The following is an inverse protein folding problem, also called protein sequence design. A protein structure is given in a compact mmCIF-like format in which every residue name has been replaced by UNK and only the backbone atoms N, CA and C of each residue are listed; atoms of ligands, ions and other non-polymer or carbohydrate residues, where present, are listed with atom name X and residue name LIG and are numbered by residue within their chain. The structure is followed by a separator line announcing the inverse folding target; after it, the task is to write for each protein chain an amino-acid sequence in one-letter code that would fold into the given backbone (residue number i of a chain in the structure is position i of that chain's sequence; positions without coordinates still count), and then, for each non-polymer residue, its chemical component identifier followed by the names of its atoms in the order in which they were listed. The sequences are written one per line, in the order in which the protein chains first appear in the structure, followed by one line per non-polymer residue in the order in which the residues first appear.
data_IF_370312481523
#
_entry.id   IF_370312481523
#
_cell.length_a   1.000
_cell.length_b   1.000
_cell.length_c   1.000
_cell.angle_alpha   90.00
_cell.angle_beta   90.00
_cell.angle_gamma   90.00
#
_symmetry.space_group_name_H-M   'P 1'
#
loop_
_entity.id
_entity.type
_entity.pdbx_description
1 polymer ?
#
# COMPACT_ATOMS: atom_id res chain seq x y z
N UNK A 1 13.56 19.80 -31.49
CA UNK A 1 13.74 18.15 -31.45
C UNK A 1 13.70 17.54 -32.62
N UNK A 2 13.04 17.46 -33.76
CA UNK A 2 12.90 17.26 -34.72
C UNK A 2 14.06 17.73 -35.65
N UNK A 3 14.09 18.95 -36.24
CA UNK A 3 15.40 19.73 -36.20
C UNK A 3 16.60 19.52 -35.60
N UNK A 4 17.14 19.14 -34.61
CA UNK A 4 18.01 18.80 -33.73
C UNK A 4 18.25 17.49 -33.92
N UNK A 5 18.04 16.52 -34.72
CA UNK A 5 17.72 15.61 -34.83
C UNK A 5 17.93 14.11 -33.39
N UNK A 6 17.24 15.50 -32.39
CA UNK A 6 17.08 14.71 -30.97
C UNK A 6 15.33 13.90 -31.15
N UNK A 7 14.82 13.64 -31.82
CA UNK A 7 13.41 13.09 -32.02
C UNK A 7 13.69 11.53 -31.56
N UNK A 8 14.68 10.84 -32.39
CA UNK A 8 15.29 9.49 -31.97
C UNK A 8 15.23 9.48 -30.37
N UNK A 9 16.34 10.18 -29.80
CA UNK A 9 16.47 9.75 -28.74
C UNK A 9 15.61 10.20 -27.40
N UNK A 10 14.68 10.93 -27.73
CA UNK A 10 13.55 11.65 -26.92
C UNK A 10 12.15 10.33 -26.96
N UNK A 11 11.96 9.35 -28.36
CA UNK A 11 11.47 8.34 -28.57
C UNK A 11 11.99 7.25 -27.45
N UNK A 12 13.59 6.54 -27.47
CA UNK A 12 13.90 6.16 -26.48
C UNK A 12 13.59 6.68 -25.23
N UNK A 13 14.24 6.99 -24.86
CA UNK A 13 14.17 8.17 -23.54
C UNK A 13 12.65 7.34 -22.77
N UNK A 14 11.73 8.34 -23.72
CA UNK A 14 10.66 8.04 -23.34
C UNK A 14 9.90 6.62 -22.88
N UNK A 15 9.96 5.81 -24.22
CA UNK A 15 9.78 4.51 -24.26
C UNK A 15 10.68 3.70 -23.27
N UNK A 16 11.74 4.08 -22.48
CA UNK A 16 12.34 2.98 -21.67
C UNK A 16 12.08 3.51 -20.05
N UNK A 17 11.25 4.98 -20.22
CA UNK A 17 10.38 5.21 -18.71
C UNK A 17 9.58 4.59 -18.45
N UNK A 18 8.72 4.60 -19.82
CA UNK A 18 7.73 3.86 -19.59
C UNK A 18 7.47 2.29 -19.42
N UNK A 19 8.00 1.79 -19.85
CA UNK A 19 8.97 0.22 -19.81
C UNK A 19 9.35 -0.41 -18.32
N UNK A 20 10.14 0.43 -18.27
CA UNK A 20 11.09 0.39 -16.48
C UNK A 20 9.79 0.48 -15.78
N UNK A 21 8.67 1.85 -15.84
CA UNK A 21 7.87 2.29 -14.47
C UNK A 21 6.67 0.95 -14.98
N UNK A 22 6.55 0.30 -15.69
CA UNK A 22 5.41 -0.79 -16.10
C UNK A 22 5.77 -2.37 -15.29
N UNK A 23 7.34 -2.62 -16.22
CA UNK A 23 7.86 -3.84 -15.61
C UNK A 23 8.03 -3.74 -13.69
N UNK A 24 8.34 -2.56 -13.27
CA UNK A 24 8.07 -2.72 -11.65
C UNK A 24 7.09 -2.62 -11.42
N UNK A 25 5.62 -2.40 -11.70
CA UNK A 25 4.31 -2.35 -11.46
C UNK A 25 4.10 -3.72 -11.66
N UNK A 26 4.17 -4.95 -12.85
CA UNK A 26 3.67 -6.09 -13.47
C UNK A 26 4.71 -6.96 -12.31
N UNK A 27 6.02 -6.42 -11.87
CA UNK A 27 6.15 -7.58 -10.48
C UNK A 27 6.24 -7.55 -9.60
N UNK A 28 6.04 -5.85 -9.16
CA UNK A 28 5.54 -5.85 -7.53
C UNK A 28 3.74 -6.43 -7.53
N UNK A 29 2.70 -6.39 -8.58
CA UNK A 29 1.51 -7.06 -8.62
C UNK A 29 1.34 -8.01 -8.25
N UNK A 30 2.74 -9.23 -9.55
CA UNK A 30 2.48 -10.37 -9.35
C UNK A 30 3.47 -11.10 -8.22
N UNK A 31 4.28 -10.59 -7.45
CA UNK A 31 4.50 -10.83 -6.36
C UNK A 31 3.41 -10.48 -5.11
N UNK A 32 2.77 -9.30 -5.29
CA UNK A 32 1.91 -9.87 -4.04
C UNK A 32 0.76 -10.46 -4.20
N UNK A 33 0.24 -10.84 -5.59
CA UNK A 33 -0.75 -11.97 -5.92
C UNK A 33 -0.14 -13.45 -5.72
N UNK A 34 1.33 -13.71 -6.03
CA UNK A 34 1.66 -14.92 -5.74
C UNK A 34 1.88 -15.57 -4.10
N UNK A 35 2.32 -13.95 -2.96
CA UNK A 35 2.19 -14.75 -2.11
C UNK A 35 0.64 -14.80 -1.28
N UNK A 36 -0.25 -14.26 -1.83
CA UNK A 36 -1.65 -14.67 -1.35
C UNK A 36 -2.18 -15.84 -2.04
N UNK A 37 -1.91 -16.09 -3.45
CA UNK A 37 -2.16 -17.24 -4.31
C UNK A 37 -1.93 -18.38 -4.15
N UNK A 38 -0.33 -18.37 -3.71
CA UNK A 38 0.79 -19.43 -4.27
C UNK A 38 0.79 -19.84 -5.50
N UNK A 39 0.74 -19.07 -6.67
CA UNK A 39 0.89 -19.18 -7.84
C UNK A 39 2.37 -18.60 -8.03
N UNK A 40 2.98 -19.32 -9.34
CA UNK A 40 4.30 -17.97 -9.71
C UNK A 40 4.01 -16.71 -10.24
N UNK A 41 5.15 -15.99 -9.64
CA UNK A 41 4.62 -14.17 -9.82
C UNK A 41 4.58 -14.32 -11.58
N UNK A 42 5.66 -15.11 -12.38
CA UNK A 42 5.69 -14.84 -13.44
C UNK A 42 4.34 -15.09 -14.32
N UNK A 43 3.40 -16.06 -14.40
CA UNK A 43 2.13 -16.80 -14.33
C UNK A 43 1.26 -15.46 -14.41
N UNK A 44 1.24 -14.94 -12.87
CA UNK A 44 0.80 -13.59 -12.40
C UNK A 44 0.98 -12.52 -13.02
N UNK A 45 2.23 -12.43 -13.34
CA UNK A 45 2.68 -10.91 -13.99
C UNK A 45 1.71 -11.25 -15.45
N UNK A 46 2.27 -12.08 -15.87
CA UNK A 46 1.74 -11.86 -17.62
C UNK A 46 0.09 -11.53 -17.30
N UNK A 47 -0.85 -12.30 -16.51
CA UNK A 47 -2.21 -12.25 -16.45
C UNK A 47 -2.26 -10.80 -15.60
N UNK A 48 -1.72 -10.04 -15.06
CA UNK A 48 -1.47 -8.92 -14.57
C UNK A 48 -1.55 -7.85 -16.22
N UNK A 49 -0.40 -8.35 -16.73
CA UNK A 49 -0.45 -7.73 -18.17
C UNK A 49 -1.14 -7.64 -19.24
N UNK A 50 -1.74 -8.56 -19.12
CA UNK A 50 -3.70 -8.54 -20.45
C UNK A 50 -4.01 -7.68 -19.65
N UNK A 51 -4.54 -8.31 -18.27
CA UNK A 51 -5.96 -7.96 -17.60
C UNK A 51 -5.35 -6.18 -17.83
N UNK A 52 -4.09 -5.34 -17.43
CA UNK A 52 -3.77 -3.83 -17.31
C UNK A 52 -4.08 -3.66 -18.83
N UNK A 53 -3.70 -4.24 -19.89
CA UNK A 53 -3.87 -3.68 -21.24
C UNK A 53 -5.04 -3.47 -21.89
N UNK A 54 -6.11 -4.43 -21.51
CA UNK A 54 -7.66 -4.28 -22.04
C UNK A 54 -8.09 -3.21 -21.15
N UNK A 55 -7.83 -2.49 -19.46
CA UNK A 55 -8.38 -1.96 -18.33
C UNK A 55 -7.63 -0.42 -19.27
N UNK A 56 -6.30 -0.55 -19.75
CA UNK A 56 -5.81 0.82 -20.45
C UNK A 56 -6.88 1.21 -21.75
N UNK A 57 -7.87 0.58 -22.51
CA UNK A 57 -8.33 1.10 -23.23
C UNK A 57 -10.34 2.39 -22.36
N UNK A 58 -10.36 1.28 -20.99
CA UNK A 58 -11.41 1.99 -20.16
C UNK A 58 -10.61 3.25 -19.56
N UNK A 59 -9.49 3.27 -19.19
CA UNK A 59 -8.53 4.32 -18.83
C UNK A 59 -8.43 5.39 -19.33
N UNK A 60 -8.43 5.22 -20.23
CA UNK A 60 -8.12 6.46 -21.77
C UNK A 60 -9.05 7.09 -21.36
N UNK A 61 -10.26 6.88 -21.20
CA UNK A 61 -11.49 7.69 -21.28
C UNK A 61 -11.84 8.05 -19.55
N UNK A 62 -11.19 7.53 -18.29
CA UNK A 62 -11.90 7.78 -17.19
C UNK A 62 -10.02 8.47 -16.23
N UNK A 63 -9.07 8.89 -17.01
CA UNK A 63 -8.22 8.68 -16.86
C UNK A 63 -8.10 9.80 -15.18
N UNK A 64 -8.61 10.92 -15.59
CA UNK A 64 -8.63 12.15 -13.99
C UNK A 64 -9.71 11.28 -12.89
N UNK A 65 -10.64 10.74 -12.99
CA UNK A 65 -10.95 10.16 -11.97
C UNK A 65 -10.61 8.92 -11.54
N UNK A 66 -9.67 8.39 -12.52
CA UNK A 66 -8.87 7.37 -11.89
C UNK A 66 -8.01 7.56 -11.08
N UNK A 67 -7.10 8.49 -11.66
CA UNK A 67 -6.00 9.36 -10.67
C UNK A 67 -6.54 10.00 -9.28
N UNK A 68 -7.50 10.45 -9.44
CA UNK A 68 -8.72 10.91 -7.71
C UNK A 68 -8.74 9.72 -6.50
N UNK A 69 -8.88 8.74 -7.48
CA UNK A 69 -9.66 7.54 -6.87
C UNK A 69 -7.73 6.77 -6.01
N UNK A 70 -6.83 6.57 -7.11
CA UNK A 70 -5.72 6.94 -6.97
C UNK A 70 -4.97 7.06 -5.25
N UNK A 71 -5.31 8.91 -5.43
CA UNK A 71 -4.55 9.80 -4.91
C UNK A 71 -5.11 9.52 -3.60
N UNK A 72 -6.64 9.18 -3.13
CA UNK A 72 -7.00 8.90 -2.02
C UNK A 72 -6.92 7.20 -1.51
N UNK A 73 -6.81 6.35 -1.92
CA UNK A 73 -6.63 4.94 -1.92
C UNK A 73 -5.35 4.65 -1.26
N UNK A 74 -4.40 4.94 -2.19
CA UNK A 74 -2.95 4.17 -2.03
C UNK A 74 -2.47 5.15 -0.73
N UNK A 75 -2.32 6.69 -0.17
CA UNK A 75 -1.78 7.14 0.82
C UNK A 75 -2.00 6.55 2.04
N UNK A 76 -3.51 6.49 2.33
CA UNK A 76 -3.73 5.60 3.79
C UNK A 76 -2.94 4.48 4.36
N UNK A 77 -2.91 3.90 3.18
CA UNK A 77 -2.43 2.59 3.36
C UNK A 77 -0.28 2.54 3.72
N UNK A 78 0.15 3.63 3.06
CA UNK A 78 1.59 4.25 4.29
C UNK A 78 1.27 4.54 5.31
N UNK A 79 0.28 5.77 5.11
CA UNK A 79 0.60 6.07 6.97
C UNK A 79 0.03 4.99 7.98
N UNK A 80 -1.24 4.15 8.01
CA UNK A 80 -1.39 3.81 8.54
C UNK A 80 -0.11 2.51 9.09
N UNK A 81 0.75 2.23 8.11
CA UNK A 81 2.32 0.53 7.81
C UNK A 81 2.96 1.55 8.93
N UNK A 82 3.56 3.06 8.29
CA UNK A 82 3.92 4.04 9.61
C UNK A 82 3.76 4.24 10.47
N UNK A 83 2.32 4.60 10.85
CA UNK A 83 1.62 4.44 12.18
C UNK A 83 1.99 2.84 13.28
N UNK A 84 1.57 1.96 12.64
CA UNK A 84 1.98 0.88 12.73
C UNK A 84 3.51 0.75 13.30
N UNK A 85 4.27 0.88 12.91
CA UNK A 85 5.95 0.39 12.84
C UNK A 85 6.08 1.45 13.79
N UNK A 86 5.87 3.07 14.56
CA UNK A 86 6.14 3.78 15.09
C UNK A 86 5.49 3.11 16.79
N UNK A 87 4.39 2.55 16.47
CA UNK A 87 3.46 2.22 17.88
C UNK A 87 4.27 1.42 18.38
N UNK A 88 4.87 0.12 17.04
CA UNK A 88 4.80 -1.39 17.94
C UNK A 88 6.50 -2.05 17.75
N UNK A 89 7.28 -0.82 17.09
CA UNK A 89 8.71 -0.56 17.56
C UNK A 89 9.34 -2.19 17.40
N UNK A 90 9.56 -2.30 19.40
CA UNK A 90 9.96 -3.07 19.78
C UNK A 90 9.62 -4.75 19.85
N UNK A 91 8.26 -4.70 18.59
CA UNK A 91 8.04 -5.41 18.44
C UNK A 91 8.02 -6.69 16.88
N UNK A 92 8.75 -5.37 16.41
CA UNK A 92 9.69 -5.83 15.23
C UNK A 92 11.24 -5.74 15.25
N UNK A 93 11.87 -5.47 16.59
CA UNK A 93 13.26 -6.09 17.08
C UNK A 93 13.18 -7.34 17.21
N UNK A 94 12.20 -8.18 17.92
CA UNK A 94 12.10 -9.47 18.05
C UNK A 94 11.34 -10.71 16.64
N UNK A 95 11.38 -10.44 16.01
CA UNK A 95 10.81 -10.95 14.68
C UNK A 95 10.79 -12.52 15.01
N UNK A 96 11.62 -13.03 15.70
CA UNK A 96 11.44 -14.35 15.80
C UNK A 96 10.52 -15.15 16.88
N UNK A 97 10.34 -14.69 17.81
CA UNK A 97 8.98 -14.64 18.53
C UNK A 97 7.87 -13.96 18.95
N UNK A 98 7.20 -13.67 18.18
CA UNK A 98 5.91 -12.54 18.08
C UNK A 98 5.25 -13.75 16.73
N UNK A 99 3.92 -13.70 17.98
CA UNK A 99 2.75 -13.94 16.77
C UNK A 99 2.45 -12.88 16.07
N UNK A 100 2.69 -12.27 15.20
CA UNK A 100 2.47 -11.35 14.20
C UNK A 100 0.54 -11.94 13.75
N UNK A 101 -0.69 -11.22 14.29
CA UNK A 101 -1.70 -10.99 13.83
C UNK A 101 -2.21 -11.56 12.15
N UNK A 102 -2.80 -12.41 11.55
CA UNK A 102 -2.87 -13.19 10.52
C UNK A 102 -3.78 -11.64 9.90
N UNK A 103 -4.98 -11.29 10.49
CA UNK A 103 -5.59 -10.13 9.73
C UNK A 103 -5.62 -8.21 10.60
N UNK A 104 -4.95 -7.67 10.53
CA UNK A 104 -5.29 -6.49 11.16
C UNK A 104 -6.64 -6.32 11.18
N UNK A 105 -8.12 -6.24 11.33
CA UNK A 105 -8.82 -5.43 11.19
C UNK A 105 -8.98 -4.47 10.82
N UNK A 106 -8.63 -3.54 12.14
CA UNK A 106 -7.97 -2.36 12.68
C UNK A 106 -7.56 -1.10 11.94
N UNK A 107 -6.47 -2.35 10.75
CA UNK A 107 -5.88 -1.68 10.21
C UNK A 107 -6.20 -1.45 8.70
N UNK A 108 -7.39 -2.09 8.67
CA UNK A 108 -8.14 -1.94 7.94
C UNK A 108 -9.36 -1.08 7.67
N UNK A 109 -9.51 -0.72 8.53
CA UNK A 109 -10.99 -0.10 9.04
C UNK A 109 -10.02 1.72 9.33
N UNK A 110 -8.93 1.60 9.61
CA UNK A 110 -8.24 2.74 9.75
C UNK A 110 -8.12 3.13 8.40
N UNK A 111 -7.64 2.37 7.30
CA UNK A 111 -7.43 3.06 5.81
C UNK A 111 -8.69 3.32 5.13
N UNK A 112 -10.13 2.58 5.50
CA UNK A 112 -10.68 3.01 5.05
C UNK A 112 -11.90 4.61 5.48
N UNK A 113 -11.11 4.56 6.78
CA UNK A 113 -11.87 6.23 7.63
C UNK A 113 -10.33 7.07 7.09
N UNK A 114 -9.26 6.70 6.88
CA UNK A 114 -8.79 7.66 6.15
C UNK A 114 -8.63 7.85 4.56
N UNK A 115 -9.64 6.97 3.55
CA UNK A 115 -10.16 7.60 2.20
C UNK A 115 -11.34 8.25 2.81
N UNK A 116 -12.26 8.39 3.99
CA UNK A 116 -13.36 8.84 3.74
C UNK A 116 -13.42 10.29 4.49
N UNK A 117 -11.65 10.51 5.43
CA UNK A 117 -11.25 11.83 5.82
C UNK A 117 -10.76 12.52 4.12
N UNK A 118 -10.24 11.81 3.67
CA UNK A 118 -9.47 12.04 2.06
C UNK A 118 -10.85 12.91 1.11
N UNK A 119 -11.94 12.65 1.03
CA UNK A 119 -12.65 12.55 0.56
C UNK A 119 -14.31 13.88 1.53
N UNK A 120 -13.78 14.40 2.64
CA UNK A 120 -14.52 15.01 3.28
C UNK A 120 -13.97 16.34 3.81
N UNK A 121 -12.44 16.08 4.13
CA UNK A 121 -11.60 17.04 4.66
C UNK A 121 -11.52 18.05 3.35
N UNK A 122 -11.76 19.02 3.37
CA UNK A 122 -11.20 20.29 2.87
C UNK A 122 -9.73 19.91 2.47
N UNK A 123 -9.04 20.74 1.46
CA UNK A 123 -7.08 20.53 1.08
C UNK A 123 -6.61 19.57 0.10
N UNK A 124 -5.55 19.23 0.73
CA UNK A 124 -5.00 18.19 -0.36
C UNK A 124 -4.93 16.66 0.25
N UNK A 125 -6.22 16.14 -0.69
CA UNK A 125 -6.68 14.83 -0.34
C UNK A 125 -5.93 13.62 0.36
N UNK A 126 -4.38 13.54 -0.83
CA UNK A 126 -3.68 12.41 -0.56
C UNK A 126 -3.22 12.47 1.63
N UNK A 127 -2.78 14.02 1.68
CA UNK A 127 -2.51 14.40 2.86
C UNK A 127 -3.56 13.98 3.98
N UNK A 128 -4.84 14.18 3.85
CA UNK A 128 -5.78 14.07 4.52
C UNK A 128 -6.25 12.65 4.81
N UNK A 129 -6.18 11.96 3.29
CA UNK A 129 -6.08 10.88 3.70
C UNK A 129 -4.64 9.41 4.38
N UNK A 130 -3.74 10.43 4.09
CA UNK A 130 -2.70 9.59 5.16
C UNK A 130 -2.80 9.81 6.60
N UNK A 131 -3.00 11.36 7.22
CA UNK A 131 -3.11 11.45 8.79
C UNK A 131 -4.85 11.04 8.80
N UNK A 132 -5.52 10.97 8.22
CA UNK A 132 -7.10 10.35 9.13
C UNK A 132 -6.77 8.46 8.93
N UNK A 133 -6.40 7.71 8.08
CA UNK A 133 -5.32 6.67 8.29
C UNK A 133 -4.57 6.77 9.63
N UNK A 134 -3.64 6.90 9.43
CA UNK A 134 -2.55 7.05 10.91
C UNK A 134 -3.46 7.14 12.09
N UNK A 135 -4.24 8.07 12.33
CA UNK A 135 -4.34 8.96 13.27
C UNK A 135 -5.43 7.90 13.86
N UNK A 136 -6.23 7.27 13.08
CA UNK A 136 -7.76 6.76 13.23
C UNK A 136 -7.14 5.21 13.70
N UNK A 137 -5.96 4.68 13.08
CA UNK A 137 -5.11 4.02 13.71
C UNK A 137 -3.96 4.00 15.38
N UNK A 138 -3.81 4.79 15.01
CA UNK A 138 -3.17 5.01 16.64
C UNK A 138 -4.64 5.26 18.03
N UNK A 139 -5.32 5.59 17.15
CA UNK A 139 -6.70 5.83 18.26
C UNK A 139 -7.39 4.64 18.40
N UNK A 140 -7.60 3.63 17.41
CA UNK A 140 -8.35 2.09 17.15
C UNK A 140 -7.54 0.66 17.84
N UNK A 141 -6.26 1.00 17.60
CA UNK A 141 -6.06 -0.25 18.00
C UNK A 141 -5.31 -0.33 19.03
N UNK A 142 -4.93 0.68 19.90
CA UNK A 142 -4.96 0.16 21.70
C UNK A 142 -6.25 0.19 22.04
N UNK A 143 -7.03 0.70 21.83
CA UNK A 143 -8.72 0.55 22.47
C UNK A 143 -9.39 -1.03 22.02
N UNK A 144 -8.96 -1.21 20.15
CA UNK A 144 -9.88 -2.71 20.36
C UNK A 144 -8.84 -4.15 19.87
N UNK A 145 -7.54 -3.61 20.06
CA UNK A 145 -6.55 -4.60 20.41
C UNK A 145 -5.90 -4.45 21.63
N UNK A 146 -6.64 -4.25 22.60
CA UNK A 146 -6.02 -5.09 24.29
C UNK A 146 -5.81 -6.04 24.87
N UNK A 147 -6.59 -6.97 23.50
CA UNK A 147 -6.10 -8.23 24.32
C UNK A 147 -4.74 -9.09 23.67
N UNK A 148 -4.09 -8.15 22.72
CA UNK A 148 -2.97 -8.63 22.47
C UNK A 148 -1.60 -8.08 23.11
N UNK A 149 -2.05 -6.82 23.69
CA UNK A 149 -0.93 -6.21 24.44
C UNK A 149 -1.19 -6.95 25.79
N UNK A 150 -2.29 -7.21 26.65
CA UNK A 150 -2.50 -8.00 27.89
C UNK A 150 -1.85 -9.97 27.79
N UNK A 151 -1.92 -10.12 26.71
CA UNK A 151 -1.41 -11.66 26.36
C UNK A 151 0.65 -11.25 26.50
N UNK A 152 0.56 -10.40 25.96
CA UNK A 152 2.67 -10.11 25.98
C UNK A 152 2.91 -9.33 27.57
N UNK A 153 2.24 -8.90 28.33
CA UNK A 153 2.28 -8.90 29.90
C UNK A 153 2.96 -9.95 30.54
N UNK A 154 1.98 -10.93 30.39
CA UNK A 154 2.06 -12.36 30.86
C UNK A 154 2.91 -12.97 30.81
N UNK A 155 3.45 -13.06 29.31
CA UNK A 155 4.77 -13.95 28.91
C UNK A 155 5.57 -13.41 29.44
N UNK A 156 6.13 -11.85 29.25
CA UNK A 156 7.17 -11.07 29.73
C UNK A 156 7.43 -11.62 31.44
N UNK A 157 6.68 -11.91 32.51
CA UNK A 157 6.15 -12.30 33.47
C UNK A 157 6.86 -13.70 33.91
N UNK A 158 6.30 -14.07 32.91
CA UNK A 158 6.92 -15.87 32.86
C UNK A 158 8.48 -15.79 32.72
N UNK A 159 9.04 -15.43 31.86
CA UNK A 159 10.44 -15.35 30.70
C UNK A 159 11.36 -15.10 31.82
N UNK A 160 11.41 -14.45 33.30
CA UNK A 160 12.01 -13.51 34.20
C UNK A 160 11.88 -14.65 35.22
N UNK A 161 11.29 -15.32 35.53
CA UNK A 161 11.53 -16.51 36.38
C UNK A 161 12.08 -17.42 35.73
#
# INVERSE_FOLDING_TARGET
MIAQGLLLPAIVVLGLNIWTTNDNALYASGLGFANITGMSSKTLSVINGIIGTVCALWLYNNFVGWLTFLSAAIPPVGGVIIADYLMNRRRYEHFATTRMMSVNWVAILAVALGIAAGHWLPGIVPVNAVLGGALSYLILNPILNRKTTAAMTHVEANSVE
#
